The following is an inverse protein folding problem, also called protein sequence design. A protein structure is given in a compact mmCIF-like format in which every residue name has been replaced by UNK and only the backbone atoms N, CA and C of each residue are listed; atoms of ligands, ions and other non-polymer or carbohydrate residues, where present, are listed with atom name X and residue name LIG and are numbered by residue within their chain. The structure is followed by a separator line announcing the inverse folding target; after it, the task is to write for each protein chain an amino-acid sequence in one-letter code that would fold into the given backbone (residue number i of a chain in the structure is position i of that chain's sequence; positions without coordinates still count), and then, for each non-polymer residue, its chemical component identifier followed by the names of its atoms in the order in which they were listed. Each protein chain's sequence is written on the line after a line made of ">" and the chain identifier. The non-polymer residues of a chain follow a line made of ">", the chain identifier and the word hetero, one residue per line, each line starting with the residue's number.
data_IF_152012290768
#
_entry.id   IF_152012290768
#
_cell.length_a   1.000
_cell.length_b   1.000
_cell.length_c   1.000
_cell.angle_alpha   90.00
_cell.angle_beta   90.00
_cell.angle_gamma   90.00
#
_symmetry.space_group_name_H-M   'P 1'
#
loop_
_entity.id
_entity.type
_entity.pdbx_description
1 polymer ?
#
# COMPACT_ATOMS: atom_id res chain seq x y z
N UNK A 1 -1.46 -1.49 -50.57
CA UNK A 1 -1.09 -0.19 -49.58
C UNK A 1 -2.13 0.53 -49.31
N UNK A 2 -2.99 -0.11 -48.29
CA UNK A 2 -4.33 0.37 -47.43
C UNK A 2 -4.40 1.44 -47.08
N UNK A 3 -4.54 2.63 -47.59
CA UNK A 3 -4.50 3.78 -46.72
C UNK A 3 -5.62 3.94 -45.20
N UNK A 4 -4.64 3.92 -44.33
CA UNK A 4 -5.62 3.48 -42.98
C UNK A 4 -6.30 5.00 -42.88
N UNK A 5 -7.72 5.32 -42.11
CA UNK A 5 -8.26 6.46 -42.06
C UNK A 5 -8.13 7.28 -41.04
N UNK A 6 -7.44 8.22 -41.48
CA UNK A 6 -7.45 9.59 -40.30
C UNK A 6 -7.79 9.45 -38.81
N UNK A 7 -9.13 9.06 -39.14
CA UNK A 7 -9.81 9.00 -37.70
C UNK A 7 -9.26 8.01 -36.47
N UNK A 8 -8.53 6.88 -37.12
CA UNK A 8 -8.09 5.46 -36.14
C UNK A 8 -6.52 5.93 -35.68
N UNK A 9 -6.02 6.79 -36.06
CA UNK A 9 -5.07 7.44 -35.28
C UNK A 9 -5.62 8.66 -34.71
N UNK A 10 -6.65 9.16 -34.59
CA UNK A 10 -6.90 10.13 -33.30
C UNK A 10 -7.38 9.62 -32.44
N UNK A 11 -8.21 8.50 -32.70
CA UNK A 11 -8.73 8.17 -31.74
C UNK A 11 -7.61 6.95 -30.67
N UNK A 12 -6.82 6.39 -31.70
CA UNK A 12 -5.26 6.35 -30.67
C UNK A 12 -4.76 6.42 -29.96
N UNK A 13 -4.44 8.05 -30.12
CA UNK A 13 -4.04 9.00 -29.74
C UNK A 13 -4.60 9.31 -28.33
N UNK A 14 -5.89 9.49 -28.82
CA UNK A 14 -6.72 9.65 -27.23
C UNK A 14 -6.42 8.75 -26.57
N UNK A 15 -6.41 7.53 -27.02
CA UNK A 15 -6.86 6.11 -25.95
C UNK A 15 -5.21 6.27 -24.66
N UNK A 16 -4.02 6.75 -26.02
CA UNK A 16 -2.78 6.66 -25.34
C UNK A 16 -2.98 7.90 -24.33
N UNK A 17 -3.15 8.99 -24.71
CA UNK A 17 -3.25 10.17 -23.99
C UNK A 17 -4.28 10.00 -22.72
N UNK A 18 -5.31 9.15 -22.71
CA UNK A 18 -6.45 9.13 -21.37
C UNK A 18 -5.72 8.02 -20.67
N UNK A 19 -4.61 6.83 -21.19
CA UNK A 19 -4.32 6.19 -20.61
C UNK A 19 -3.09 6.87 -19.63
N UNK A 20 -2.65 7.66 -20.29
CA UNK A 20 -1.15 8.35 -19.68
C UNK A 20 -1.54 9.37 -18.62
N UNK A 21 -2.59 10.07 -18.93
CA UNK A 21 -3.36 10.51 -17.52
C UNK A 21 -4.07 9.96 -16.49
N UNK A 22 -4.81 9.04 -16.97
CA UNK A 22 -5.16 7.95 -15.76
C UNK A 22 -3.60 7.93 -14.96
N UNK A 23 -2.71 7.14 -15.56
CA UNK A 23 -1.43 7.05 -14.71
C UNK A 23 -0.89 7.95 -14.15
N UNK A 24 -0.85 8.88 -14.94
CA UNK A 24 -0.70 10.31 -13.97
C UNK A 24 -1.09 11.02 -12.88
N UNK A 25 -2.66 10.76 -13.13
CA UNK A 25 -3.59 10.81 -11.96
C UNK A 25 -3.41 10.02 -10.57
N UNK A 26 -3.12 8.51 -11.07
CA UNK A 26 -2.79 7.57 -9.96
C UNK A 26 -1.41 7.82 -9.36
N UNK A 27 -0.52 8.50 -10.08
CA UNK A 27 0.85 8.64 -9.31
C UNK A 27 0.39 10.09 -8.43
N UNK A 28 -0.18 10.78 -9.39
CA UNK A 28 -0.96 12.40 -8.21
C UNK A 28 -1.36 11.46 -6.70
N UNK A 29 -2.39 11.05 -6.81
CA UNK A 29 -3.14 10.35 -5.94
C UNK A 29 -2.55 9.51 -4.75
N UNK A 30 -1.34 8.87 -5.79
CA UNK A 30 0.26 8.31 -4.47
C UNK A 30 0.39 9.43 -3.58
N UNK A 31 0.87 10.92 -3.98
CA UNK A 31 1.11 11.77 -2.91
C UNK A 31 0.66 11.97 -2.30
N UNK A 32 -0.69 12.47 -2.42
CA UNK A 32 -1.69 12.62 -1.81
C UNK A 32 -1.84 11.91 -0.61
N UNK A 33 -2.33 10.38 -0.72
CA UNK A 33 -2.34 9.75 0.26
C UNK A 33 -0.90 9.08 1.27
N UNK A 34 0.38 9.75 0.56
CA UNK A 34 1.51 9.58 1.61
C UNK A 34 1.41 10.96 2.37
N UNK A 35 0.64 12.25 2.25
CA UNK A 35 0.68 13.07 2.91
C UNK A 35 -0.79 13.41 3.79
N UNK A 36 -1.78 12.41 3.60
CA UNK A 36 -2.71 12.42 4.43
C UNK A 36 -2.15 11.54 5.69
N UNK A 37 -1.83 10.37 5.58
CA UNK A 37 -0.79 9.64 6.97
C UNK A 37 0.16 10.35 7.57
N UNK A 38 0.85 11.13 6.91
CA UNK A 38 1.88 12.03 7.49
C UNK A 38 1.17 13.16 8.16
N UNK A 39 -0.03 13.73 7.76
CA UNK A 39 -0.64 14.62 8.36
C UNK A 39 -0.88 14.29 9.68
N UNK A 40 -1.76 13.42 9.97
CA UNK A 40 -2.28 12.75 11.03
C UNK A 40 -0.92 11.76 12.08
N UNK A 41 0.05 11.68 11.39
CA UNK A 41 1.38 10.97 12.40
C UNK A 41 2.14 12.66 12.67
N UNK A 42 2.08 13.83 12.21
CA UNK A 42 2.40 15.08 12.18
C UNK A 42 1.77 15.41 13.60
N UNK A 43 0.16 15.60 14.07
CA UNK A 43 -0.71 15.69 15.01
C UNK A 43 -0.21 15.26 16.19
N UNK A 44 -0.02 14.10 16.16
CA UNK A 44 0.54 12.76 17.11
C UNK A 44 1.97 13.44 17.67
N UNK A 45 2.84 13.46 16.74
CA UNK A 45 4.30 14.28 17.05
C UNK A 45 3.89 15.67 17.26
N UNK A 46 3.54 16.23 17.17
CA UNK A 46 3.54 17.87 17.66
C UNK A 46 2.63 17.54 19.25
N UNK A 47 1.38 17.02 19.14
CA UNK A 47 1.00 17.08 20.46
C UNK A 47 1.94 16.29 21.62
N UNK A 48 2.83 15.20 21.49
CA UNK A 48 4.14 15.24 21.97
C UNK A 48 4.96 16.10 22.64
N UNK A 49 5.46 16.89 21.46
CA UNK A 49 5.80 18.24 21.32
C UNK A 49 5.36 19.34 22.63
N UNK A 50 4.49 19.85 22.12
CA UNK A 50 3.45 20.30 23.37
C UNK A 50 3.39 19.72 24.48
N UNK A 51 3.06 18.98 24.58
CA UNK A 51 2.94 18.42 26.60
C UNK A 51 4.41 17.96 26.81
N UNK A 52 5.68 18.01 26.05
CA UNK A 52 6.76 18.04 26.90
C UNK A 52 7.12 19.32 27.25
N UNK A 53 7.21 20.25 26.17
CA UNK A 53 7.67 21.87 26.23
C UNK A 53 6.28 22.09 27.54
N UNK A 54 5.28 22.21 27.62
CA UNK A 54 4.35 22.48 28.54
C UNK A 54 4.53 22.25 29.99
N UNK A 55 5.21 20.84 30.00
CA UNK A 55 5.79 20.19 31.37
C UNK A 55 6.83 21.27 31.83
N UNK A 56 7.61 21.11 30.80
CA UNK A 56 9.31 21.79 31.42
C UNK A 56 9.20 23.28 31.71
N UNK A 57 8.00 24.01 30.45
CA UNK A 57 8.02 24.98 31.26
C UNK A 57 7.18 24.85 32.89
N UNK A 58 6.36 24.66 32.97
CA UNK A 58 5.64 24.30 34.33
C UNK A 58 6.50 23.93 35.58
N UNK A 59 7.33 22.89 34.84
CA UNK A 59 8.51 22.57 36.23
C UNK A 59 9.88 23.54 35.96
N UNK A 60 10.19 24.55 35.02
CA UNK A 60 10.65 25.53 35.84
C UNK A 60 10.54 26.67 35.95
N UNK A 61 9.00 27.34 36.08
CA UNK A 61 8.76 27.87 37.24
C UNK A 61 8.84 27.13 38.75
N UNK A 62 8.46 26.58 38.92
CA UNK A 62 8.51 25.33 40.29
C UNK A 62 9.69 25.68 40.77
N UNK A 63 11.38 25.83 39.94
CA UNK A 63 12.53 25.70 40.24
C UNK A 63 13.24 26.68 40.15
N UNK A 64 13.61 28.04 41.60
CA UNK A 64 14.04 28.80 41.83
C UNK A 64 15.29 28.77 41.09
N UNK A 65 15.58 29.11 39.94
CA UNK A 65 17.18 29.36 39.49
C UNK A 65 17.83 28.74 38.96
N UNK A 66 18.21 27.53 39.32
CA UNK A 66 18.93 26.14 39.06
C UNK A 66 18.38 25.28 37.83
N UNK A 67 17.79 25.84 37.46
CA UNK A 67 17.47 25.13 36.01
C UNK A 67 17.57 25.40 34.68
N UNK A 68 18.28 26.62 34.68
CA UNK A 68 18.65 27.53 33.29
C UNK A 68 19.25 26.33 32.44
N UNK A 69 20.37 25.77 33.18
CA UNK A 69 20.98 24.60 32.32
C UNK A 69 21.00 23.54 31.65
N UNK A 70 19.67 22.91 32.44
CA UNK A 70 18.51 21.56 32.18
C UNK A 70 18.05 22.35 30.72
N UNK A 71 17.44 23.73 31.02
CA UNK A 71 16.06 24.34 30.11
C UNK A 71 17.10 24.50 28.90
N UNK A 72 18.22 25.14 28.79
CA UNK A 72 18.95 25.19 27.68
C UNK A 72 19.89 23.99 27.20
N UNK A 73 19.77 23.03 27.57
CA UNK A 73 20.07 21.83 27.01
C UNK A 73 19.25 20.82 26.17
N UNK A 74 17.82 21.07 26.72
CA UNK A 74 16.70 20.38 26.33
C UNK A 74 15.97 21.21 24.99
N UNK A 75 16.40 22.52 25.18
CA UNK A 75 16.04 23.77 23.87
C UNK A 75 16.99 23.01 22.70
N UNK A 76 18.17 22.52 23.38
CA UNK A 76 18.71 22.20 21.65
C UNK A 76 18.61 20.25 21.35
N UNK A 77 18.68 19.96 22.68
CA UNK A 77 18.04 17.96 22.02
C UNK A 77 16.57 17.97 21.64
N UNK A 78 15.60 18.47 22.19
CA UNK A 78 13.86 18.70 21.38
C UNK A 78 13.89 18.87 20.12
N UNK A 79 14.38 20.41 19.27
CA UNK A 79 14.75 20.10 18.00
C UNK A 79 15.77 19.82 17.25
N UNK A 80 16.75 18.72 17.72
CA UNK A 80 17.80 18.11 17.29
C UNK A 80 17.03 16.41 17.31
N UNK A 81 16.48 16.12 18.11
CA UNK A 81 15.15 14.69 18.17
C UNK A 81 13.95 15.22 17.23
N UNK A 82 13.72 16.26 16.80
CA UNK A 82 12.20 16.76 15.99
C UNK A 82 12.72 16.49 14.54
N UNK A 83 14.27 17.41 14.70
CA UNK A 83 14.52 17.42 13.20
C UNK A 83 14.82 16.08 12.76
N UNK A 84 15.63 15.40 13.74
CA UNK A 84 16.11 13.98 13.55
C UNK A 84 14.74 12.97 13.14
N UNK A 85 13.60 12.91 13.59
CA UNK A 85 12.39 12.46 13.72
C UNK A 85 11.38 12.98 12.32
N UNK A 86 12.46 13.73 11.44
CA UNK A 86 11.61 14.49 10.34
C UNK A 86 12.72 14.32 9.21
N UNK A 87 13.62 14.05 9.46
CA UNK A 87 15.29 13.36 8.49
C UNK A 87 15.37 12.41 8.27
N UNK A 88 15.47 11.37 9.11
CA UNK A 88 14.87 10.34 9.39
C UNK A 88 14.42 9.53 8.87
N UNK A 89 14.32 9.02 7.41
CA UNK A 89 13.05 7.96 7.11
C UNK A 89 12.61 6.97 8.13
N UNK A 90 11.79 7.39 8.57
CA UNK A 90 11.17 6.15 9.73
C UNK A 90 11.09 5.43 8.97
N UNK A 91 11.25 3.87 9.16
CA UNK A 91 11.82 3.12 8.95
C UNK A 91 10.28 2.74 8.26
N UNK A 92 10.04 2.61 6.57
CA UNK A 92 8.89 1.75 6.26
C UNK A 92 8.83 0.25 6.32
N UNK A 93 7.34 -0.03 6.55
CA UNK A 93 6.88 -0.87 7.55
C UNK A 93 8.00 -2.38 6.96
N UNK A 94 8.14 -2.57 8.26
CA UNK A 94 9.14 -4.16 8.53
C UNK A 94 9.18 -5.16 7.84
N UNK A 95 9.98 -5.39 6.75
CA UNK A 95 10.23 -6.03 5.55
C UNK A 95 10.17 -7.39 6.16
N UNK A 96 11.00 -7.39 6.86
CA UNK A 96 11.65 -8.78 7.84
C UNK A 96 10.21 -9.27 8.47
N UNK A 97 9.09 -8.54 8.99
CA UNK A 97 7.87 -9.32 9.60
C UNK A 97 7.20 -10.06 8.91
N UNK A 98 7.06 -9.84 7.63
CA UNK A 98 6.19 -10.10 6.55
C UNK A 98 5.30 -11.54 6.79
N UNK A 99 6.12 -12.21 7.28
CA UNK A 99 5.98 -13.63 7.72
C UNK A 99 5.12 -14.32 9.26
N UNK A 100 5.06 -12.79 10.16
CA UNK A 100 4.71 -12.72 11.35
C UNK A 100 3.26 -11.12 11.75
N UNK A 101 2.99 -10.68 10.37
CA UNK A 101 2.32 -10.01 10.20
C UNK A 101 0.88 -10.13 9.88
N UNK A 102 -0.05 -9.60 10.91
CA UNK A 102 -1.59 -9.55 10.26
C UNK A 102 -1.72 -9.32 9.24
N UNK A 103 -2.87 -10.18 8.58
CA UNK A 103 -3.23 -10.21 7.86
C UNK A 103 -3.88 -8.83 6.80
N UNK A 104 -4.38 -7.69 7.91
CA UNK A 104 -4.43 -6.62 7.54
C UNK A 104 -3.49 -5.66 7.29
N UNK A 105 -1.93 -6.00 7.86
CA UNK A 105 -0.70 -4.81 7.50
C UNK A 105 -0.05 -5.90 6.49
N UNK A 106 0.13 -6.82 6.20
CA UNK A 106 0.92 -7.43 4.76
C UNK A 106 0.76 -6.62 3.41
N UNK A 107 -0.75 -6.29 3.05
CA UNK A 107 -0.43 -5.31 1.92
C UNK A 107 0.20 -4.24 1.76
N UNK A 108 0.57 -3.11 3.28
CA UNK A 108 1.29 -2.63 3.07
C UNK A 108 2.98 -3.07 3.30
N UNK A 109 3.24 -3.92 3.52
CA UNK A 109 4.38 -4.41 3.79
C UNK A 109 5.15 -4.80 2.11
N UNK A 110 4.36 -5.99 1.88
CA UNK A 110 4.15 -6.32 0.66
C UNK A 110 4.43 -5.16 -0.80
N UNK A 111 3.63 -4.08 -0.12
CA UNK A 111 4.14 -2.83 -1.12
C UNK A 111 5.42 -2.37 -1.48
N UNK A 112 5.71 -2.18 0.10
CA UNK A 112 7.33 -1.58 0.67
C UNK A 112 8.42 -3.16 0.23
N UNK A 113 8.27 -4.02 0.30
CA UNK A 113 8.65 -5.27 -0.27
C UNK A 113 9.19 -5.45 -1.58
N UNK A 114 7.83 -4.91 -2.69
CA UNK A 114 8.06 -5.12 -4.13
C UNK A 114 8.75 -3.86 -4.30
N UNK A 115 8.78 -2.85 -3.82
CA UNK A 115 9.14 -1.29 -4.30
C UNK A 115 10.73 -1.78 -4.34
N UNK A 116 11.08 -2.44 -3.07
CA UNK A 116 12.72 -2.87 -3.39
C UNK A 116 13.29 -3.87 -4.37
N UNK A 117 12.79 -4.95 -4.35
CA UNK A 117 12.43 -6.18 -5.45
C UNK A 117 12.65 -5.27 -6.96
N UNK A 118 11.96 -4.68 -7.14
CA UNK A 118 12.06 -3.99 -8.70
C UNK A 118 12.91 -4.07 -9.55
N UNK A 119 14.22 -3.95 -8.77
CA UNK A 119 15.10 -3.90 -9.59
C UNK A 119 15.81 -5.20 -9.82
N UNK A 120 15.29 -5.90 -9.40
CA UNK A 120 15.99 -7.55 -9.58
C UNK A 120 14.95 -8.23 -10.67
N UNK A 121 13.82 -7.66 -10.51
CA UNK A 121 12.69 -8.00 -11.75
C UNK A 121 12.73 -7.66 -13.38
N UNK A 122 12.51 -8.72 -14.80
CA UNK A 122 12.44 -8.23 -15.51
C UNK A 122 12.10 -6.74 -16.24
N UNK A 123 12.34 -6.48 -16.81
CA UNK A 123 11.57 -4.69 -17.43
C UNK A 123 10.22 -4.42 -18.26
N UNK A 124 9.84 -6.23 -18.42
CA UNK A 124 8.69 -6.53 -18.68
C UNK A 124 7.38 -7.16 -17.81
N UNK A 125 8.06 -7.27 -16.44
CA UNK A 125 7.35 -7.54 -15.10
C UNK A 125 6.88 -5.69 -14.63
N UNK A 126 7.48 -4.95 -14.93
CA UNK A 126 6.70 -3.58 -14.32
C UNK A 126 5.45 -3.39 -14.33
N UNK A 127 4.68 -3.03 -15.64
CA UNK A 127 3.47 -3.22 -15.36
C UNK A 127 2.05 -3.73 -14.85
N UNK A 128 2.97 -5.06 -14.18
CA UNK A 128 1.94 -6.27 -13.30
C UNK A 128 2.54 -6.07 -12.20
N UNK A 129 3.63 -5.44 -11.56
CA UNK A 129 4.24 -4.46 -10.42
C UNK A 129 3.47 -3.48 -10.16
N UNK A 130 3.24 -2.51 -11.06
CA UNK A 130 2.45 -1.44 -10.76
C UNK A 130 1.03 -2.09 -10.86
N UNK A 131 0.25 -2.88 -11.07
CA UNK A 131 -1.18 -3.51 -10.81
C UNK A 131 -1.33 -3.94 -9.28
N UNK A 132 -0.14 -4.98 -9.18
CA UNK A 132 -0.40 -5.53 -7.87
C UNK A 132 -0.46 -3.90 -6.74
N UNK A 133 0.57 -2.96 -7.02
CA UNK A 133 0.77 -1.91 -5.85
C UNK A 133 -0.97 -1.54 -5.66
N UNK A 134 -1.12 -1.43 -6.88
CA UNK A 134 -2.39 -0.62 -7.08
C UNK A 134 -3.75 -1.21 -6.03
N UNK A 135 -3.33 -2.29 -6.32
CA UNK A 135 -4.84 -3.23 -5.81
C UNK A 135 -4.40 -3.76 -4.06
N UNK A 136 -3.27 -3.48 -3.71
CA UNK A 136 -2.29 -3.77 -2.66
C UNK A 136 -3.03 -2.41 -1.81
N UNK A 137 -2.86 -0.90 -1.89
CA UNK A 137 -3.55 -0.06 -1.28
C UNK A 137 -4.84 -0.29 -1.47
N UNK A 138 -5.90 -0.49 -2.44
CA UNK A 138 -7.24 -0.88 -2.13
C UNK A 138 -7.81 -1.68 -1.46
N UNK A 139 -7.17 -2.91 -1.15
CA UNK A 139 -7.36 -4.36 -0.44
C UNK A 139 -6.76 -3.91 0.93
N UNK A 140 -5.76 -2.75 1.47
CA UNK A 140 -5.66 -2.38 3.08
C UNK A 140 -6.48 -1.86 3.18
N UNK A 141 -7.57 -0.82 2.94
CA UNK A 141 -8.87 -0.58 3.30
C UNK A 141 -9.67 -0.98 3.32
N UNK A 142 -9.87 -2.36 2.66
CA UNK A 142 -10.69 -3.54 2.79
C UNK A 142 -10.60 -4.32 3.76
N UNK A 143 -9.53 -5.13 4.26
CA UNK A 143 -9.49 -5.77 5.19
C UNK A 143 -9.38 -5.16 6.32
N UNK A 144 -8.67 -3.52 6.78
CA UNK A 144 -9.05 -3.06 7.61
C UNK A 144 -10.46 -2.92 8.52
N UNK A 145 -11.38 -3.65 7.52
CA UNK A 145 -12.85 -3.95 7.99
C UNK A 145 -13.14 -5.00 8.09
N UNK A 146 -12.16 -5.75 8.06
CA UNK A 146 -12.65 -7.42 8.08
C UNK A 146 -11.97 -8.04 8.81
N UNK A 147 -12.13 -8.92 9.89
CA UNK A 147 -11.75 -9.44 11.16
C UNK A 147 -10.39 -10.56 10.18
N UNK A 148 -9.57 -10.39 10.80
CA UNK A 148 -8.37 -11.26 10.72
C UNK A 148 -8.39 -12.68 10.54
N UNK A 149 -9.26 -13.33 11.39
CA UNK A 149 -9.92 -14.65 11.31
C UNK A 149 -11.11 -15.50 9.96
N UNK A 150 -11.23 -14.16 9.09
CA UNK A 150 -11.68 -14.25 7.99
C UNK A 150 -11.12 -15.21 6.90
N UNK A 151 -11.63 -15.83 6.38
CA UNK A 151 -10.87 -16.97 5.55
C UNK A 151 -10.18 -16.28 4.03
N UNK A 152 -11.32 -15.10 3.46
CA UNK A 152 -10.41 -14.17 2.31
C UNK A 152 -9.33 -13.65 2.51
N UNK A 153 -9.44 -13.03 4.05
CA UNK A 153 -7.83 -12.62 4.73
C UNK A 153 -6.98 -13.22 4.80
N UNK A 154 -7.18 -14.07 5.66
CA UNK A 154 -6.13 -15.33 5.37
C UNK A 154 -5.26 -15.80 4.28
N UNK A 155 -6.09 -16.12 2.93
CA UNK A 155 -5.51 -16.28 2.15
C UNK A 155 -4.93 -15.35 0.91
N UNK A 156 -5.05 -14.07 1.54
CA UNK A 156 -4.42 -12.73 0.86
C UNK A 156 -3.22 -12.70 1.75
N UNK A 157 -3.45 -13.02 2.93
CA UNK A 157 -2.34 -13.12 3.86
C UNK A 157 -1.52 -14.16 3.28
N UNK A 158 -1.73 -15.33 2.80
CA UNK A 158 -0.50 -16.51 2.49
C UNK A 158 -0.12 -16.24 1.29
N UNK A 159 -0.94 -15.26 0.12
CA UNK A 159 -0.77 -15.27 -0.91
C UNK A 159 0.60 -14.12 -1.20
N UNK A 160 0.17 -13.14 -0.48
CA UNK A 160 1.07 -12.01 -0.07
C UNK A 160 2.54 -12.23 1.13
N UNK A 161 2.46 -12.97 1.43
CA UNK A 161 3.31 -13.27 2.60
C UNK A 161 4.07 -14.65 2.13
N UNK A 162 3.95 -15.33 1.88
CA UNK A 162 4.51 -16.37 1.48
C UNK A 162 4.74 -16.80 -0.49
N UNK A 163 3.67 -16.67 -0.92
CA UNK A 163 3.51 -17.21 -2.43
C UNK A 163 4.57 -16.47 -2.88
N UNK A 164 4.30 -15.45 -3.11
CA UNK A 164 4.81 -13.70 -3.94
C UNK A 164 6.21 -13.87 -3.79
N UNK A 165 6.65 -13.73 -1.94
CA UNK A 165 8.09 -13.78 -1.98
C UNK A 165 8.40 -14.70 -2.64
N UNK A 166 8.27 -16.27 -2.80
CA UNK A 166 9.15 -17.30 -3.04
C UNK A 166 8.89 -17.36 -4.46
N UNK A 167 7.75 -17.12 -5.24
CA UNK A 167 8.08 -16.94 -6.46
C UNK A 167 9.39 -16.03 -7.45
N UNK A 168 9.23 -14.50 -6.07
CA UNK A 168 10.20 -13.84 -6.66
C UNK A 168 11.70 -14.53 -6.13
N UNK A 169 12.17 -14.81 -4.80
CA UNK A 169 13.23 -16.10 -4.54
C UNK A 169 13.71 -16.66 -5.38
N UNK A 170 12.62 -17.67 -6.04
CA UNK A 170 13.11 -18.80 -6.87
C UNK A 170 13.41 -18.05 -8.67
N UNK A 171 13.02 -17.04 -8.64
CA UNK A 171 13.38 -16.46 -9.68
C UNK A 171 14.96 -15.64 -9.45
N UNK A 172 15.15 -14.96 -8.34
CA UNK A 172 16.15 -14.09 -8.22
C UNK A 172 17.35 -15.22 -8.24
N UNK A 173 17.53 -16.12 -7.49
CA UNK A 173 18.11 -17.60 -7.59
C UNK A 173 18.57 -18.20 -8.87
N UNK A 174 18.02 -17.43 -9.42
CA UNK A 174 18.68 -18.33 -10.93
C UNK A 174 19.46 -17.36 -11.65
N UNK A 175 21.06 -17.48 -12.17
CA UNK A 175 21.90 -16.21 -12.13
C UNK A 175 21.03 -15.97 -13.96
N UNK A 176 21.39 -14.21 -13.83
CA UNK A 176 20.86 -13.60 -14.92
C UNK A 176 21.10 -13.96 -16.21
N UNK A 177 22.16 -14.57 -16.97
CA UNK A 177 22.65 -15.48 -17.46
C UNK A 177 21.79 -16.63 -18.33
N UNK A 178 21.06 -16.76 -17.66
CA UNK A 178 20.15 -18.41 -17.83
C UNK A 178 18.90 -17.81 -17.81
N UNK A 179 18.50 -16.68 -17.08
CA UNK A 179 17.07 -15.97 -17.21
C UNK A 179 16.37 -15.91 -18.28
N UNK A 180 17.42 -15.82 -19.51
CA UNK A 180 16.57 -15.28 -21.04
C UNK A 180 16.87 -16.13 -21.77
N UNK A 181 17.73 -17.10 -21.48
CA UNK A 181 18.31 -18.29 -22.57
C UNK A 181 18.00 -19.75 -22.25
N UNK A 182 17.69 -20.01 -20.58
CA UNK A 182 17.63 -21.06 -20.46
C UNK A 182 16.04 -21.38 -20.83
N UNK A 183 15.53 -22.32 -21.52
CA UNK A 183 14.03 -23.09 -21.78
C UNK A 183 14.15 -23.83 -20.74
N UNK A 184 12.94 -23.69 -20.24
CA UNK A 184 12.63 -24.65 -19.41
C UNK A 184 12.38 -25.94 -19.77
N UNK A 185 11.27 -27.01 -18.72
CA UNK A 185 10.81 -28.35 -19.78
C UNK A 185 9.63 -27.75 -20.30
N UNK A 186 8.82 -26.74 -19.87
CA UNK A 186 7.66 -26.54 -20.28
C UNK A 186 7.84 -25.85 -21.92
N UNK A 187 9.31 -25.51 -22.04
CA UNK A 187 9.36 -24.22 -23.44
C UNK A 187 9.56 -23.11 -22.79
N UNK A 188 9.47 -22.46 -21.67
CA UNK A 188 9.50 -20.78 -21.47
C UNK A 188 10.46 -21.04 -20.36
N UNK A 189 10.85 -19.79 -20.79
CA UNK A 189 11.79 -18.96 -19.82
C UNK A 189 11.77 -18.50 -18.81
N UNK A 190 12.44 -18.70 -17.49
CA UNK A 190 12.28 -18.31 -16.04
C UNK A 190 11.57 -16.54 -16.10
N UNK A 191 12.11 -16.14 -17.23
CA UNK A 191 11.66 -14.30 -17.34
C UNK A 191 10.58 -14.29 -17.74
N UNK A 192 9.53 -15.28 -18.28
CA UNK A 192 8.33 -16.04 -18.88
C UNK A 192 7.82 -16.18 -18.03
N UNK A 193 7.89 -16.72 -16.68
CA UNK A 193 7.28 -18.03 -15.99
C UNK A 193 7.17 -16.73 -14.87
N UNK A 194 7.99 -16.20 -14.30
CA UNK A 194 8.05 -14.70 -13.59
C UNK A 194 7.15 -13.72 -13.97
N UNK A 195 6.74 -13.43 -14.84
CA UNK A 195 5.80 -12.43 -15.58
C UNK A 195 4.47 -13.34 -15.23
N UNK A 196 4.18 -14.22 -15.82
CA UNK A 196 3.15 -15.00 -15.93
C UNK A 196 2.57 -15.55 -14.12
N UNK A 197 3.48 -15.72 -13.32
CA UNK A 197 3.32 -15.61 -12.27
C UNK A 197 2.88 -14.43 -11.62
N UNK A 198 3.22 -13.31 -11.80
CA UNK A 198 3.05 -12.11 -11.27
C UNK A 198 1.60 -12.14 -12.03
N UNK A 199 1.31 -11.75 -13.58
CA UNK A 199 -0.03 -11.92 -13.62
C UNK A 199 -1.13 -12.56 -12.69
N UNK A 200 -0.66 -14.27 -12.80
CA UNK A 200 -1.58 -14.59 -11.52
C UNK A 200 -2.11 -14.22 -10.31
N UNK A 201 -0.83 -13.80 -9.86
CA UNK A 201 -1.35 -12.89 -8.25
C UNK A 201 -2.29 -11.38 -8.67
N UNK A 202 -1.65 -11.01 -9.65
CA UNK A 202 -2.93 -9.34 -10.09
C UNK A 202 -4.11 -9.65 -10.43
N UNK A 203 -4.77 -11.54 -10.62
CA UNK A 203 -5.40 -11.90 -11.36
C UNK A 203 -6.41 -12.74 -9.48
N UNK A 204 -5.56 -13.40 -9.07
CA UNK A 204 -6.04 -13.92 -7.94
C UNK A 204 -6.50 -13.06 -7.06
N UNK A 205 -5.66 -11.67 -6.64
CA UNK A 205 -5.96 -10.36 -5.95
C UNK A 205 -7.32 -9.60 -6.56
N UNK A 206 -7.06 -9.44 -7.54
CA UNK A 206 -8.68 -9.13 -8.14
C UNK A 206 -9.74 -9.61 -7.95
N UNK A 207 -9.47 -10.67 -7.33
CA UNK A 207 -10.83 -12.02 -7.16
C UNK A 207 -11.27 -11.41 -5.63
N UNK A 208 -10.07 -11.63 -4.94
CA UNK A 208 -10.13 -11.88 -3.54
C UNK A 208 -10.69 -10.24 -3.26
N UNK A 209 -10.48 -9.24 -3.93
CA UNK A 209 -11.22 -7.70 -3.64
C UNK A 209 -12.65 -8.09 -4.12
N UNK A 210 -13.16 -8.59 -5.23
CA UNK A 210 -14.34 -8.48 -5.45
C UNK A 210 -15.29 -9.34 -4.35
N UNK A 211 -14.68 -10.49 -3.66
CA UNK A 211 -15.58 -11.19 -3.06
C UNK A 211 -15.08 -10.57 -1.57
N UNK A 212 -14.18 -9.79 -1.26
CA UNK A 212 -14.51 -8.82 -0.18
C UNK A 212 -15.70 -7.11 0.02
N UNK A 213 -15.81 -7.10 -1.78
CA UNK A 213 -16.97 -6.40 -1.92
C UNK A 213 -18.25 -7.05 -1.76
N UNK A 214 -18.55 -8.04 -1.97
CA UNK A 214 -19.84 -8.71 -2.02
C UNK A 214 -19.92 -8.88 -0.91
N UNK A 215 -19.23 -9.16 0.03
CA UNK A 215 -19.92 -9.25 1.77
C UNK A 215 -20.63 -7.73 1.94
N UNK A 216 -19.94 -6.48 1.75
CA UNK A 216 -19.74 -5.24 2.28
C UNK A 216 -21.42 -4.83 1.59
N UNK A 217 -21.36 -5.44 0.58
CA UNK A 217 -22.88 -5.27 -0.73
C UNK A 217 -24.17 -5.85 0.02
N UNK A 218 -23.59 -7.16 0.43
CA UNK A 218 -24.75 -7.63 1.13
C UNK A 218 -25.28 -6.88 3.03
N UNK A 219 -24.64 -6.56 3.19
CA UNK A 219 -24.34 -5.65 4.34
C UNK A 219 -25.35 -4.62 4.64
N UNK A 220 -24.85 -4.12 2.92
CA UNK A 220 -25.80 -3.01 2.77
C UNK A 220 -27.55 -3.29 2.24
N UNK A 221 -27.57 -4.05 1.77
CA UNK A 221 -28.93 -4.75 1.47
C UNK A 221 -29.84 -4.93 2.54
N UNK A 222 -28.90 -5.69 3.32
CA UNK A 222 -29.75 -6.13 4.67
C UNK A 222 -30.00 -4.93 5.26
N UNK A 223 -29.37 -3.74 5.67
CA UNK A 223 -29.39 -2.67 6.27
C UNK A 223 -31.01 -1.65 5.47
N UNK A 224 -30.56 -1.98 4.70
CA UNK A 224 -31.59 -0.93 3.59
C UNK A 224 -32.95 -1.74 3.89
N UNK A 225 -33.27 -3.30 3.57
CA UNK A 225 -34.15 -4.03 4.24
C UNK A 225 -35.02 -3.36 5.56
N UNK A 226 -33.70 -3.86 6.63
CA UNK A 226 -34.82 -3.43 7.52
C UNK A 226 -34.75 -1.92 7.84
N UNK A 227 -34.58 -1.04 7.02
CA UNK A 227 -34.88 1.05 7.37
C UNK A 227 -36.47 0.78 6.32
N UNK A 228 -36.56 0.09 5.37
CA UNK A 228 -37.79 -0.08 5.23
C UNK A 228 -38.82 -0.31 6.22
N UNK A 229 -38.56 -1.63 6.64
CA UNK A 229 -39.33 -2.20 7.32
C UNK A 229 -40.13 -1.75 8.56
N UNK A 230 -38.43 -1.01 9.14
CA UNK A 230 -39.06 0.16 10.81
C UNK A 230 -39.30 0.75 10.38
N UNK A 231 -39.07 2.02 9.26
CA UNK A 231 -39.50 3.06 9.24
C UNK A 231 -40.37 3.37 7.77
N UNK A 232 -40.45 2.63 6.95
CA UNK A 232 -41.15 2.54 5.54
C UNK A 232 -42.91 2.40 5.96
N UNK A 233 -43.38 1.76 6.61
CA UNK A 233 -44.35 1.03 7.08
C UNK A 233 -45.37 2.72 7.95
N UNK A 234 -44.44 3.25 9.05
CA UNK A 234 -44.92 4.24 9.04
C UNK A 234 -45.70 5.54 8.63
N UNK A 235 -45.05 5.82 7.36
CA UNK A 235 -45.47 6.76 6.07
C UNK A 235 -47.09 6.88 5.47
N UNK A 236 -47.38 5.08 5.72
CA UNK A 236 -48.68 4.71 4.81
C UNK A 236 -49.89 5.04 6.06
N UNK A 237 -50.04 5.89 6.58
CA UNK A 237 -51.43 6.58 7.20
C UNK A 237 -51.81 7.74 6.64
#
# INVERSE_FOLDING_TARGET
>A
MASVPPFDEAEARRRRMARAEAMQMARARRWERRKANVATRLTRGGIAFLATVAALTAYGWMSDGMGIGLFLLSLLIVPLSGIAGFALPVGGPDVDKMDEAAPAELPAITEAWLERQRRHLPRLAAPHLDGISVQLAALERQLARVPADHPVAQDIGRLLGKHLPELIDRYTRIPPMQRANIVEHDGRTPEATVIDGLKAVEAELTRASATLAEADRDGLRVQGKFLEARYGEGQRV
#
